data_IF_859988607299
#
_entry.id   IF_859988607299
#
_cell.length_a   1.000
_cell.length_b   1.000
_cell.length_c   1.000
_cell.angle_alpha   90.00
_cell.angle_beta   90.00
_cell.angle_gamma   90.00
#
_symmetry.space_group_name_H-M   'P 1'
#
loop_
_entity.id
_entity.type
_entity.pdbx_description
1 polymer ?
#
# COMPACT_ATOMS: atom_id res chain seq x y z
N UNK A 1 -9.72 -12.41 -28.33
CA UNK A 1 -10.94 -12.07 -26.68
C UNK A 1 -11.05 -10.43 -27.21
N UNK A 2 -12.18 -10.24 -27.00
CA UNK A 2 -12.08 -8.20 -26.80
C UNK A 2 -12.25 -7.86 -25.42
N UNK A 3 -11.52 -6.67 -25.54
CA UNK A 3 -11.86 -6.19 -23.95
C UNK A 3 -12.93 -4.61 -24.71
N UNK A 4 -14.22 -4.73 -24.36
CA UNK A 4 -14.72 -3.22 -24.08
C UNK A 4 -15.78 -3.85 -22.64
N UNK A 5 -15.75 -2.39 -21.98
CA UNK A 5 -15.94 -0.79 -22.38
C UNK A 5 -15.39 -0.71 -21.04
N UNK A 6 -15.37 0.44 -20.03
CA UNK A 6 -15.78 1.15 -18.40
C UNK A 6 -16.34 0.81 -17.69
N UNK A 7 -16.98 0.99 -17.02
CA UNK A 7 -18.23 1.72 -16.07
C UNK A 7 -18.10 1.24 -14.74
N UNK A 8 -17.46 2.53 -14.08
CA UNK A 8 -17.50 2.87 -12.72
C UNK A 8 -16.76 2.12 -11.60
N UNK A 9 -16.00 0.84 -11.69
CA UNK A 9 -14.96 0.10 -11.05
C UNK A 9 -13.51 -0.37 -11.58
N UNK A 10 -12.77 0.35 -11.96
CA UNK A 10 -11.70 -0.28 -12.16
C UNK A 10 -10.71 -0.94 -10.70
N UNK A 11 -10.27 -2.09 -11.12
CA UNK A 11 -9.45 -2.74 -10.67
C UNK A 11 -8.02 -1.87 -10.56
N UNK A 12 -7.14 -1.04 -10.02
CA UNK A 12 -5.63 -1.02 -9.77
C UNK A 12 -5.20 -1.82 -9.24
N UNK A 13 -4.16 -2.86 -10.21
CA UNK A 13 -2.90 -3.28 -9.02
C UNK A 13 -1.72 -2.89 -9.85
N UNK A 14 -0.67 -2.97 -8.79
CA UNK A 14 0.58 -1.93 -8.56
C UNK A 14 1.74 -3.34 -8.79
N UNK A 15 2.63 -3.32 -9.40
CA UNK A 15 3.71 -4.29 -9.22
C UNK A 15 5.11 -3.62 -9.29
N UNK A 16 5.93 -4.40 -8.61
CA UNK A 16 7.37 -3.88 -8.70
C UNK A 16 8.29 -3.53 -7.33
N UNK A 17 9.08 -3.06 -7.08
CA UNK A 17 10.20 -3.02 -5.66
C UNK A 17 8.69 -2.16 -5.18
N UNK A 18 7.97 -1.35 -5.49
CA UNK A 18 7.21 -0.31 -4.80
C UNK A 18 5.95 -1.42 -3.95
N UNK A 19 5.42 -1.95 -4.53
CA UNK A 19 4.24 -3.57 -4.15
C UNK A 19 4.96 -4.08 -2.83
N UNK A 20 6.38 -4.39 -3.32
CA UNK A 20 7.17 -5.38 -2.54
C UNK A 20 7.66 -4.82 -1.38
N UNK A 21 7.99 -3.60 -0.85
CA UNK A 21 8.38 -3.03 0.50
C UNK A 21 7.22 -3.20 1.19
N UNK A 22 7.90 -3.97 2.54
CA UNK A 22 7.13 -4.31 3.56
C UNK A 22 6.17 -2.65 4.47
N UNK A 23 6.79 -1.88 4.31
CA UNK A 23 6.19 -0.37 4.59
C UNK A 23 5.19 0.38 3.52
N UNK A 24 5.57 0.01 2.16
CA UNK A 24 4.63 0.75 1.19
C UNK A 24 3.61 -0.44 0.52
N UNK A 25 3.80 -1.76 0.45
CA UNK A 25 3.15 -2.35 0.37
C UNK A 25 1.41 -2.82 0.66
N UNK A 26 1.50 -2.47 2.53
CA UNK A 26 0.41 -2.36 3.28
C UNK A 26 0.08 -1.04 2.96
N UNK A 27 0.27 -0.05 3.10
CA UNK A 27 0.10 1.24 2.64
C UNK A 27 -1.03 1.26 1.56
N UNK A 28 -0.14 0.88 0.44
CA UNK A 28 -0.91 0.57 -0.46
C UNK A 28 -2.34 -0.21 -0.88
N UNK A 29 -2.75 -1.22 0.21
CA UNK A 29 -3.50 -1.98 0.05
C UNK A 29 -4.67 -1.06 1.14
N UNK A 30 -3.93 -0.16 2.33
CA UNK A 30 -4.81 0.39 2.68
C UNK A 30 -5.71 1.82 1.85
N UNK A 31 -5.25 1.99 0.79
CA UNK A 31 -5.17 3.02 -0.27
C UNK A 31 -6.50 2.50 -0.86
N UNK A 32 -6.82 1.25 -0.76
CA UNK A 32 -7.83 0.66 -1.82
C UNK A 32 -7.27 -0.39 -3.02
N UNK A 33 -5.51 -0.27 -2.94
CA UNK A 33 -5.45 -1.17 -4.20
C UNK A 33 -5.74 -2.64 -3.80
N UNK A 34 -6.27 -3.32 -5.12
CA UNK A 34 -6.99 -4.46 -4.80
C UNK A 34 -5.66 -5.62 -5.06
N UNK A 35 -5.12 -5.67 -5.76
CA UNK A 35 -3.64 -6.42 -5.78
C UNK A 35 -2.31 -6.05 -5.94
N UNK A 36 -1.78 -6.54 -5.28
CA UNK A 36 -0.30 -6.41 -5.19
C UNK A 36 0.53 -7.76 -5.47
N UNK A 37 1.16 -7.67 -7.05
CA UNK A 37 1.83 -8.47 -7.34
C UNK A 37 4.11 -7.70 -7.13
N UNK A 38 3.90 -9.28 -6.42
CA UNK A 38 5.28 -9.36 -6.11
C UNK A 38 6.23 -10.70 -5.91
N UNK A 39 7.36 -11.23 -5.77
CA UNK A 39 8.28 -12.47 -5.85
C UNK A 39 7.51 -12.78 -4.22
N UNK A 40 7.74 -14.27 -4.18
CA UNK A 40 7.43 -14.79 -2.92
C UNK A 40 7.86 -14.75 -1.44
N UNK A 41 9.70 -14.62 -1.77
CA UNK A 41 9.58 -13.56 -0.20
C UNK A 41 9.68 -12.40 0.16
N UNK A 42 9.02 -11.56 -1.02
CA UNK A 42 8.45 -10.58 -0.34
C UNK A 42 6.94 -10.29 -0.40
N UNK A 43 6.23 -11.61 -0.73
CA UNK A 43 4.85 -11.84 0.13
C UNK A 43 5.16 -12.17 1.15
N UNK A 44 5.57 -12.64 1.91
CA UNK A 44 6.14 -12.99 2.66
C UNK A 44 5.79 -12.06 3.95
N UNK A 45 6.94 -11.31 3.63
CA UNK A 45 7.49 -9.91 3.90
C UNK A 45 6.54 -8.76 4.44
N UNK A 46 5.51 -8.47 3.13
CA UNK A 46 4.23 -7.38 3.16
C UNK A 46 3.33 -8.23 3.81
N UNK A 47 3.16 -9.44 3.72
CA UNK A 47 1.69 -9.96 4.16
C UNK A 47 2.42 -10.21 6.32
N UNK A 48 3.28 -10.40 6.89
CA UNK A 48 3.63 -10.01 7.73
C UNK A 48 3.44 -8.64 8.39
N UNK A 49 4.05 -7.76 7.80
CA UNK A 49 3.44 -6.33 8.24
C UNK A 49 2.02 -6.13 7.94
N UNK A 50 1.68 -6.35 6.78
CA UNK A 50 -0.23 -5.96 6.75
C UNK A 50 -0.91 -6.78 8.52
N UNK A 51 0.02 -7.79 8.48
CA UNK A 51 -0.74 -8.31 9.76
C UNK A 51 -0.29 -8.10 10.89
N UNK A 52 0.62 -6.85 11.47
CA UNK A 52 1.51 -6.34 12.34
C UNK A 52 0.36 -5.87 12.97
N UNK A 53 -0.84 -4.82 11.90
CA UNK A 53 -1.67 -3.34 12.70
C UNK A 53 -2.76 -3.94 12.12
N UNK A 54 -4.53 -3.65 12.64
CA UNK A 54 -5.01 -3.87 11.89
C UNK A 54 -6.03 -3.44 10.50
N UNK A 55 -6.63 -3.15 9.58
CA UNK A 55 -6.29 -2.45 8.58
C UNK A 55 -7.07 -1.19 8.47
N UNK A 56 -7.31 -0.62 9.53
CA UNK A 56 -8.14 0.47 10.04
C UNK A 56 -6.94 1.24 10.10
N UNK A 57 -5.76 0.95 10.40
CA UNK A 57 -4.60 1.09 10.86
C UNK A 57 -3.61 1.94 9.71
N UNK A 58 -3.69 1.03 8.81
CA UNK A 58 -3.34 1.32 7.10
C UNK A 58 -4.03 2.04 6.52
N UNK A 59 -5.20 2.82 6.79
CA UNK A 59 -6.55 3.15 6.49
C UNK A 59 -6.02 4.54 6.62
N UNK A 60 -6.02 4.87 7.95
CA UNK A 60 -5.86 6.12 8.20
C UNK A 60 -4.19 6.50 7.88
N UNK A 61 -3.50 5.88 8.01
CA UNK A 61 -1.88 6.52 7.39
C UNK A 61 -2.40 6.85 6.41
N UNK A 62 -3.04 6.01 5.10
CA UNK A 62 -3.08 6.07 3.83
C UNK A 62 -3.72 7.79 3.52
N UNK A 63 -4.90 8.17 4.28
CA UNK A 63 -5.59 9.05 4.50
C UNK A 63 -4.93 10.03 5.05
N UNK A 64 -3.87 9.97 5.99
CA UNK A 64 -2.87 11.41 5.90
C UNK A 64 -1.65 11.36 5.47
N UNK A 65 -0.98 10.29 4.77
CA UNK A 65 -0.05 9.85 3.38
C UNK A 65 -0.83 11.43 2.62
N UNK A 66 -2.26 10.87 2.13
CA UNK A 66 -2.72 11.73 0.87
C UNK A 66 -3.02 13.06 1.41
N UNK A 67 -2.99 13.60 2.78
CA UNK A 67 -2.82 15.08 3.00
C UNK A 67 -1.71 15.18 2.72
N UNK A 68 -0.67 15.15 2.65
CA UNK A 68 1.07 15.48 2.72
C UNK A 68 0.81 16.39 1.23
N UNK A 69 1.15 17.64 1.31
CA UNK A 69 1.64 18.77 0.72
C UNK A 69 2.70 18.42 -0.07
N UNK A 70 3.52 18.15 0.52
CA UNK A 70 5.44 18.02 0.17
C UNK A 70 5.54 16.76 0.45
N UNK A 71 6.62 16.47 -0.40
CA UNK A 71 7.36 14.88 0.24
C UNK A 71 8.37 14.89 0.85
N UNK A 72 8.28 16.43 1.75
CA UNK A 72 8.83 16.54 3.87
C UNK A 72 7.33 15.86 4.21
N UNK A 73 6.96 16.45 3.98
CA UNK A 73 4.92 15.87 4.60
C UNK A 73 5.43 14.44 4.53
N UNK A 74 5.10 13.43 3.40
CA UNK A 74 5.11 12.52 3.22
C UNK A 74 5.75 11.84 3.91
N UNK A 75 7.10 12.36 3.79
CA UNK A 75 8.34 11.35 4.50
C UNK A 75 8.21 12.08 6.38
N UNK A 76 7.34 12.67 6.87
CA UNK A 76 7.39 12.22 8.18
C UNK A 76 6.11 11.51 8.74
N UNK A 77 4.86 11.73 7.76
CA UNK A 77 4.07 10.01 7.81
C UNK A 77 4.40 9.35 7.68
N UNK A 78 5.65 8.78 6.83
CA UNK A 78 6.00 7.46 6.62
C UNK A 78 7.82 6.79 7.70
N UNK A 79 7.69 7.97 8.63
CA UNK A 79 8.69 7.98 9.19
C UNK A 79 8.18 7.51 10.94
N UNK A 80 7.14 7.83 10.69
CA UNK A 80 5.86 7.25 11.88
C UNK A 80 6.02 5.67 11.91
N UNK A 81 6.16 5.06 10.67
CA UNK A 81 5.64 3.48 10.25
C UNK A 81 7.24 2.70 11.08
N UNK A 82 7.75 2.83 12.47
CA UNK A 82 8.39 2.54 13.04
C UNK A 82 8.89 1.37 12.32
N UNK A 83 10.23 0.94 12.28
CA UNK A 83 10.55 -0.42 11.47
C UNK A 83 10.18 -2.09 12.47
N UNK A 84 10.38 -1.66 13.72
CA UNK A 84 10.15 -2.74 14.38
C UNK A 84 10.01 -1.74 16.30
N UNK A 85 8.58 -2.45 16.52
CA UNK A 85 8.70 -2.78 18.13
C UNK A 85 7.99 -3.97 18.45
#
# INVERSE_FOLDING_TARGET
MSWSQPSGNKMVAVCGELAADPKIGPLLAGMGVEELSMSLPSIVRVKAALHAHPMQYWQQLAQELLKAETAADMQLVLQSLSPYS
#
